data_IF_280696604127
#
_entry.id   IF_280696604127
#
_cell.length_a   1.000
_cell.length_b   1.000
_cell.length_c   1.000
_cell.angle_alpha   90.00
_cell.angle_beta   90.00
_cell.angle_gamma   90.00
#
_symmetry.space_group_name_H-M   'P 1'
#
loop_
_entity.id
_entity.type
_entity.pdbx_description
1 polymer ?
#
# COMPACT_ATOMS: atom_id res chain seq x y z
N UNK A 1 -32.07 -51.00 10.96
CA UNK A 1 -32.44 -50.77 12.19
C UNK A 1 -31.46 -50.85 13.31
N UNK A 2 -31.56 -49.90 14.46
CA UNK A 2 -31.30 -49.94 15.21
C UNK A 2 -31.33 -48.56 15.63
N UNK A 3 -32.21 -48.30 16.73
CA UNK A 3 -32.22 -46.95 17.64
C UNK A 3 -31.21 -46.92 18.97
N UNK A 4 -30.87 -45.82 19.37
CA UNK A 4 -30.84 -45.45 20.52
C UNK A 4 -31.28 -44.23 21.03
N UNK A 5 -31.75 -43.45 21.38
CA UNK A 5 -32.51 -42.99 22.69
C UNK A 5 -31.67 -41.88 23.27
N UNK A 6 -32.36 -41.18 23.45
CA UNK A 6 -32.35 -39.80 24.30
C UNK A 6 -32.33 -40.71 25.87
N UNK A 7 -31.37 -39.71 27.10
CA UNK A 7 -31.39 -39.53 28.16
C UNK A 7 -31.46 -37.99 28.20
N UNK A 8 -32.48 -37.27 28.85
CA UNK A 8 -33.05 -35.72 29.84
C UNK A 8 -32.10 -36.49 31.55
N UNK A 9 -31.63 -35.86 32.43
CA UNK A 9 -31.74 -35.86 33.61
C UNK A 9 -32.05 -34.26 33.80
N UNK A 10 -33.40 -34.07 34.68
CA UNK A 10 -33.61 -33.04 35.56
C UNK A 10 -33.10 -33.70 36.94
N UNK A 11 -32.77 -32.42 37.16
CA UNK A 11 -32.59 -32.43 38.96
C UNK A 11 -33.35 -31.32 39.65
N UNK A 12 -34.27 -31.67 40.79
CA UNK A 12 -35.29 -30.57 41.25
C UNK A 12 -34.54 -30.26 42.48
N UNK A 13 -35.28 -28.99 43.14
CA UNK A 13 -34.37 -28.55 44.18
C UNK A 13 -35.05 -29.34 45.47
N UNK A 14 -34.14 -28.52 46.80
CA UNK A 14 -34.76 -28.56 47.99
C UNK A 14 -34.96 -27.12 48.75
N UNK A 15 -35.77 -27.07 49.21
CA UNK A 15 -35.98 -26.02 50.19
C UNK A 15 -35.70 -27.02 51.73
N UNK A 16 -35.04 -25.67 52.64
CA UNK A 16 -35.10 -25.98 53.86
C UNK A 16 -35.36 -24.57 54.54
N UNK A 17 -36.21 -24.28 55.40
CA UNK A 17 -36.51 -23.41 56.31
C UNK A 17 -35.98 -23.47 57.28
N UNK A 18 -35.17 -22.39 57.97
CA UNK A 18 -35.14 -22.50 59.87
C UNK A 18 -34.53 -20.75 59.99
N UNK A 19 -35.78 -20.99 60.97
CA UNK A 19 -35.66 -19.60 61.62
C UNK A 19 -35.00 -19.37 62.81
N UNK A 20 -34.15 -18.20 63.16
CA UNK A 20 -34.82 -17.57 64.05
C UNK A 20 -33.71 -16.89 65.12
N UNK A 21 -33.87 -15.39 64.82
CA UNK A 21 -33.43 -14.19 66.04
C UNK A 21 -32.03 -13.95 66.32
N UNK A 22 -31.52 -12.92 66.20
CA UNK A 22 -31.50 -11.61 67.00
C UNK A 22 -30.52 -10.69 66.90
N UNK A 23 -30.63 -9.19 66.67
CA UNK A 23 -30.07 -7.98 66.43
C UNK A 23 -28.67 -7.91 66.54
N UNK A 24 -28.07 -7.22 65.67
CA UNK A 24 -27.21 -5.90 65.68
C UNK A 24 -26.89 -5.48 64.42
N UNK A 25 -26.82 -4.28 64.33
CA UNK A 25 -27.06 -2.99 63.62
C UNK A 25 -25.18 -3.43 63.31
N UNK A 26 -25.14 -3.25 61.40
CA UNK A 26 -24.24 -2.88 60.87
C UNK A 26 -24.50 -2.55 59.71
N UNK A 27 -23.86 -1.42 59.18
CA UNK A 27 -24.34 -0.38 58.28
C UNK A 27 -23.20 -0.88 57.12
N UNK A 28 -22.75 -2.34 56.33
CA UNK A 28 -22.09 -2.05 55.33
C UNK A 28 -22.65 -2.53 53.94
N UNK A 29 -22.95 -1.19 53.31
CA UNK A 29 -23.79 -1.42 51.86
C UNK A 29 -22.49 -2.15 50.98
N UNK A 30 -22.48 -3.43 50.66
CA UNK A 30 -22.47 -3.58 49.74
C UNK A 30 -22.08 -3.22 48.45
N UNK A 31 -21.94 -2.17 47.46
CA UNK A 31 -21.59 -1.79 46.56
C UNK A 31 -21.26 -3.29 45.58
N UNK A 32 -22.19 -3.95 44.84
CA UNK A 32 -21.49 -4.53 44.08
C UNK A 32 -21.94 -3.85 42.09
N UNK A 33 -20.85 -3.39 42.42
CA UNK A 33 -20.48 -2.19 41.24
C UNK A 33 -19.35 -3.18 40.31
N UNK A 34 -18.95 -4.19 40.17
CA UNK A 34 -17.79 -4.64 39.09
C UNK A 34 -18.34 -4.76 37.79
N UNK A 35 -18.74 -3.57 37.29
CA UNK A 35 -19.05 -3.77 35.61
C UNK A 35 -17.51 -3.35 35.48
N UNK A 36 -17.14 -4.45 35.30
CA UNK A 36 -16.00 -4.36 34.09
C UNK A 36 -16.22 -3.52 32.63
N UNK A 37 -16.31 -2.74 32.93
CA UNK A 37 -16.57 -1.48 31.35
C UNK A 37 -14.96 -2.05 30.30
N UNK A 38 -15.41 -3.06 29.45
CA UNK A 38 -14.75 -3.21 28.41
C UNK A 38 -14.65 -2.08 28.06
N UNK A 39 -13.19 -0.76 28.50
CA UNK A 39 -12.85 -0.06 27.68
C UNK A 39 -13.34 -0.31 25.85
N UNK A 40 -14.19 0.29 25.48
CA UNK A 40 -14.55 0.25 24.03
C UNK A 40 -13.24 1.27 23.67
N UNK A 41 -12.31 0.59 22.82
CA UNK A 41 -11.47 1.79 22.08
C UNK A 41 -12.09 2.63 21.29
N UNK A 42 -12.28 3.70 21.17
CA UNK A 42 -12.68 4.68 20.03
C UNK A 42 -11.92 4.75 18.78
N UNK A 43 -12.06 4.30 17.96
CA UNK A 43 -11.56 4.84 16.66
C UNK A 43 -11.72 6.53 15.72
N UNK A 44 -11.45 7.16 15.33
CA UNK A 44 -11.56 7.90 14.38
C UNK A 44 -12.38 7.13 13.29
N UNK A 45 -13.62 7.71 13.05
CA UNK A 45 -14.30 7.12 11.62
C UNK A 45 -13.76 7.55 10.41
N UNK A 46 -12.60 7.62 10.28
CA UNK A 46 -11.71 7.82 9.14
C UNK A 46 -10.60 7.39 9.16
N UNK A 47 -10.11 6.67 8.10
CA UNK A 47 -8.71 6.35 7.83
C UNK A 47 -8.21 7.13 6.44
N UNK A 48 -6.73 7.48 6.34
CA UNK A 48 -6.18 8.47 5.40
C UNK A 48 -5.26 7.09 4.62
N UNK A 49 -5.15 6.63 3.29
CA UNK A 49 -4.14 5.74 2.88
C UNK A 49 -3.80 6.84 1.90
N UNK A 50 -2.07 6.39 1.93
CA UNK A 50 -1.42 7.01 0.90
C UNK A 50 -0.72 6.49 -0.03
N UNK A 51 -0.57 6.67 -1.57
CA UNK A 51 -0.10 5.45 -2.73
C UNK A 51 0.64 6.40 -3.25
N UNK A 52 2.00 5.65 -3.45
CA UNK A 52 2.92 6.23 -4.59
C UNK A 52 3.15 4.74 -5.59
N UNK A 53 3.65 5.22 -6.76
CA UNK A 53 3.84 4.56 -7.89
C UNK A 53 5.57 3.83 -7.83
N UNK A 54 6.33 3.31 -8.78
CA UNK A 54 7.05 2.85 -9.17
C UNK A 54 8.48 2.85 -8.10
N UNK A 55 8.75 2.71 -7.57
CA UNK A 55 10.21 2.68 -6.82
C UNK A 55 11.33 2.02 -7.55
N UNK A 56 12.14 2.59 -8.35
CA UNK A 56 13.38 1.83 -8.94
C UNK A 56 14.54 2.69 -8.46
N UNK A 57 15.57 1.47 -8.89
CA UNK A 57 17.36 2.18 -8.70
C UNK A 57 17.89 1.80 -9.88
N UNK A 58 18.33 3.10 -10.50
CA UNK A 58 18.90 2.76 -11.98
C UNK A 58 20.55 3.17 -11.15
N UNK A 59 21.31 2.73 -12.86
CA UNK A 59 22.70 3.03 -12.42
C UNK A 59 23.61 4.19 -11.59
N UNK A 60 22.75 5.08 -12.49
CA UNK A 60 23.18 6.44 -11.35
C UNK A 60 22.44 6.29 -10.28
N UNK A 61 21.74 6.36 -9.97
CA UNK A 61 21.15 6.42 -8.39
C UNK A 61 21.55 5.42 -7.56
N UNK A 62 22.58 4.14 -8.40
CA UNK A 62 23.16 3.32 -7.73
C UNK A 62 24.80 4.22 -6.97
N UNK A 63 25.67 4.68 -8.41
CA UNK A 63 26.57 5.10 -8.27
C UNK A 63 26.68 6.08 -7.52
N UNK A 64 25.36 6.92 -7.23
CA UNK A 64 25.34 8.07 -6.61
C UNK A 64 25.10 7.66 -4.92
N UNK A 65 24.49 6.85 -4.75
CA UNK A 65 24.53 6.22 -3.27
C UNK A 65 25.50 5.84 -2.40
N UNK A 66 26.44 5.28 -3.52
CA UNK A 66 28.22 4.75 -3.50
C UNK A 66 29.02 5.98 -2.75
N UNK A 67 29.06 7.20 -4.03
CA UNK A 67 29.72 8.60 -3.83
C UNK A 67 29.48 9.19 -2.51
N UNK A 68 28.11 8.95 -1.88
CA UNK A 68 27.94 9.71 -0.74
C UNK A 68 27.85 8.88 0.20
N UNK A 69 28.12 7.34 0.59
CA UNK A 69 28.42 6.45 1.38
C UNK A 69 29.67 6.56 2.15
N UNK A 70 29.47 5.97 3.18
CA UNK A 70 30.91 5.98 4.35
C UNK A 70 31.06 4.22 4.55
N UNK A 71 32.07 4.27 5.51
CA UNK A 71 32.14 2.94 5.50
C UNK A 71 31.14 2.37 6.56
N UNK A 72 30.34 3.11 7.56
CA UNK A 72 29.32 2.18 8.34
C UNK A 72 27.91 2.46 7.20
N UNK A 73 27.85 3.18 6.36
CA UNK A 73 26.75 3.25 5.38
C UNK A 73 27.12 3.38 4.18
N UNK A 74 27.87 2.48 2.99
CA UNK A 74 28.09 2.32 2.16
C UNK A 74 27.38 2.59 0.37
N UNK A 75 26.09 2.35 1.21
CA UNK A 75 25.29 3.00 0.06
C UNK A 75 24.34 4.01 1.10
N UNK A 76 24.58 5.34 0.34
CA UNK A 76 23.72 6.70 1.22
C UNK A 76 22.23 6.24 0.44
N UNK A 77 20.92 6.43 1.10
CA UNK A 77 19.75 7.13 0.52
C UNK A 77 18.86 7.58 1.17
N UNK A 78 19.95 8.34 2.20
CA UNK A 78 18.93 9.04 3.45
C UNK A 78 18.20 10.26 2.93
N UNK A 79 18.62 10.92 2.22
CA UNK A 79 17.75 12.32 1.62
C UNK A 79 17.08 12.05 0.93
N UNK A 80 17.13 10.83 0.13
CA UNK A 80 15.96 10.76 -1.35
C UNK A 80 14.24 10.85 -1.25
N UNK A 81 14.29 10.96 0.12
CA UNK A 81 12.44 10.71 0.61
C UNK A 81 12.16 11.71 1.30
N UNK A 82 13.14 12.38 1.52
CA UNK A 82 13.02 13.47 2.98
C UNK A 82 11.81 14.31 2.85
N UNK A 83 11.71 14.68 1.82
CA UNK A 83 10.31 15.80 1.10
C UNK A 83 8.82 15.67 1.15
N UNK A 84 8.99 14.35 1.02
CA UNK A 84 7.11 13.61 1.03
C UNK A 84 7.51 12.61 2.29
N UNK A 85 7.93 12.69 3.17
CA UNK A 85 8.07 11.87 4.81
C UNK A 85 6.91 13.12 5.33
N UNK A 86 6.70 13.90 5.21
CA UNK A 86 5.59 14.41 5.67
C UNK A 86 4.46 14.35 5.38
N UNK A 87 4.42 13.57 4.36
CA UNK A 87 2.82 13.55 3.46
C UNK A 87 2.83 12.18 4.08
N UNK A 88 3.70 11.19 4.03
CA UNK A 88 3.32 9.85 4.73
C UNK A 88 3.30 9.80 6.18
N UNK A 89 4.02 11.11 6.99
CA UNK A 89 3.32 10.73 8.19
C UNK A 89 2.08 11.40 8.47
N UNK A 90 1.55 11.88 7.99
CA UNK A 90 0.15 12.76 7.66
C UNK A 90 -0.74 11.68 7.15
N UNK A 91 -0.63 10.67 7.01
CA UNK A 91 -1.57 9.01 6.66
C UNK A 91 -1.16 8.39 7.86
N UNK A 92 -2.58 7.53 7.28
CA UNK A 92 -2.53 6.29 8.74
C UNK A 92 -1.84 5.14 7.89
N UNK A 93 -2.04 4.99 6.86
CA UNK A 93 -1.02 3.67 6.49
C UNK A 93 -0.62 3.85 4.73
N UNK A 94 1.13 3.69 4.36
CA UNK A 94 1.27 4.08 3.12
C UNK A 94 2.11 3.50 2.31
N UNK A 95 1.91 3.27 0.92
CA UNK A 95 2.02 2.12 0.23
C UNK A 95 2.97 2.65 -1.10
N UNK A 96 3.86 1.70 -1.41
CA UNK A 96 5.08 1.63 -2.63
C UNK A 96 5.17 0.76 -3.05
N UNK A 97 5.25 0.76 -4.24
CA UNK A 97 5.72 -0.24 -5.37
C UNK A 97 7.18 -0.43 -5.44
N UNK A 98 7.85 -1.53 -4.76
CA UNK A 98 9.39 -1.74 -4.84
C UNK A 98 9.72 -2.74 -6.22
N UNK A 99 9.72 -1.85 -7.33
CA UNK A 99 10.45 -2.36 -8.91
C UNK A 99 11.64 -2.82 -8.74
N UNK A 100 12.11 -3.41 -7.61
CA UNK A 100 13.06 -4.22 -8.34
C UNK A 100 13.36 -5.48 -6.45
N UNK A 101 14.00 -6.42 -7.25
CA UNK A 101 14.88 -7.37 -6.26
C UNK A 101 15.89 -6.59 -5.30
N UNK A 102 15.94 -6.84 -3.97
CA UNK A 102 16.90 -6.28 -2.83
C UNK A 102 17.79 -7.61 -3.33
N UNK A 103 18.95 -7.84 -4.15
CA UNK A 103 19.71 -9.17 -4.76
C UNK A 103 20.76 -9.60 -3.67
N UNK A 104 20.82 -8.96 -2.93
CA UNK A 104 22.60 -9.20 -1.79
C UNK A 104 23.84 -9.43 -2.45
N UNK A 105 24.58 -9.46 -2.10
CA UNK A 105 25.78 -9.54 -2.47
C UNK A 105 26.82 -7.95 -2.93
N UNK A 106 28.15 -8.42 -3.83
CA UNK A 106 28.52 -7.34 -4.19
C UNK A 106 28.20 -6.79 -5.20
N UNK A 107 27.34 -7.03 -6.39
CA UNK A 107 26.59 -7.02 -7.55
C UNK A 107 25.68 -6.11 -7.79
N UNK A 108 25.38 -5.39 -7.61
CA UNK A 108 24.49 -4.28 -7.57
C UNK A 108 24.22 -3.94 -8.42
N UNK A 109 22.82 -3.61 -9.32
CA UNK A 109 22.93 -3.06 -10.36
C UNK A 109 21.44 -2.33 -11.16
N UNK A 110 21.37 -1.71 -12.22
CA UNK A 110 20.03 -0.69 -12.57
C UNK A 110 19.56 -1.69 -13.57
N UNK A 111 19.22 -1.16 -14.33
CA UNK A 111 18.46 -1.92 -15.35
C UNK A 111 19.06 -2.23 -16.77
N UNK A 112 19.53 -3.42 -17.59
CA UNK A 112 17.57 -4.09 -17.28
C UNK A 112 17.48 -5.25 -15.98
N UNK A 113 18.61 -5.32 -15.25
CA UNK A 113 18.20 -6.56 -14.97
C UNK A 113 18.59 -5.84 -12.57
N UNK A 114 17.92 -5.65 -12.22
CA UNK A 114 17.84 -4.68 -11.39
C UNK A 114 18.61 -5.36 -10.42
N UNK A 115 19.40 -4.74 -9.09
CA UNK A 115 19.57 -5.40 -7.97
C UNK A 115 19.64 -4.13 -7.24
N UNK A 116 19.69 -3.81 -6.11
CA UNK A 116 19.72 -2.82 -5.19
C UNK A 116 20.15 -3.49 -3.83
N UNK A 117 20.97 -2.44 -3.06
CA UNK A 117 21.57 -3.08 -1.57
C UNK A 117 19.84 -2.79 -0.66
N UNK A 118 20.16 -3.31 0.25
CA UNK A 118 19.10 -3.09 1.70
C UNK A 118 18.71 -1.89 2.15
N UNK A 119 19.59 -1.17 2.09
CA UNK A 119 19.50 -0.03 2.44
C UNK A 119 18.61 0.77 1.48
N UNK A 120 18.39 0.69 0.04
CA UNK A 120 17.54 1.31 -0.35
C UNK A 120 15.96 1.55 0.25
N UNK A 121 15.48 -0.52 0.39
CA UNK A 121 14.64 -0.45 1.11
C UNK A 121 14.18 0.11 2.52
N UNK A 122 15.35 0.34 3.60
CA UNK A 122 15.44 0.97 4.56
C UNK A 122 15.06 2.47 4.20
N UNK A 123 15.92 3.25 3.62
CA UNK A 123 15.30 4.20 3.50
C UNK A 123 13.77 4.53 3.36
N UNK A 124 13.44 3.83 2.16
CA UNK A 124 11.84 3.88 1.72
C UNK A 124 11.29 3.74 3.47
N UNK A 125 11.15 2.73 4.20
CA UNK A 125 10.64 2.13 5.34
C UNK A 125 11.01 3.42 6.57
N UNK A 126 12.41 3.94 6.60
CA UNK A 126 12.21 5.58 7.07
C UNK A 126 11.66 6.71 7.02
N UNK A 127 11.19 6.70 5.65
CA UNK A 127 10.87 7.83 5.09
C UNK A 127 9.43 7.92 5.64
N UNK A 128 8.81 6.08 6.15
CA UNK A 128 7.56 6.35 6.57
C UNK A 128 6.31 5.17 5.31
N UNK A 129 7.44 4.36 4.65
CA UNK A 129 6.26 3.24 4.32
C UNK A 129 6.04 2.08 4.53
N UNK A 130 5.00 1.84 4.77
CA UNK A 130 4.35 0.91 5.64
C UNK A 130 4.15 -0.57 4.86
N UNK A 131 3.79 -0.32 3.33
CA UNK A 131 3.12 -1.57 2.54
C UNK A 131 4.34 -1.64 0.94
N UNK A 132 5.04 -2.50 1.04
CA UNK A 132 5.89 -2.74 0.25
C UNK A 132 4.89 -3.53 -1.06
N UNK A 133 4.64 -3.50 -2.23
CA UNK A 133 4.59 -4.02 -2.83
C UNK A 133 5.63 -4.94 -3.90
N UNK A 134 5.26 -6.56 -3.77
CA UNK A 134 6.61 -7.23 -4.53
C UNK A 134 6.45 -7.91 -6.03
N UNK A 135 5.02 -7.61 -6.23
CA UNK A 135 4.37 -7.94 -7.61
C UNK A 135 4.56 -7.13 -8.82
N UNK A 136 5.74 -7.25 -9.62
CA UNK A 136 5.78 -6.47 -10.48
C UNK A 136 7.08 -6.99 -11.88
N UNK A 137 7.09 -6.69 -12.82
CA UNK A 137 7.68 -7.25 -14.03
C UNK A 137 9.13 -7.28 -13.75
N UNK A 138 9.39 -6.62 -12.23
CA UNK A 138 11.58 -7.10 -12.19
C UNK A 138 11.77 -7.85 -11.12
N UNK A 139 10.52 -8.63 -10.13
CA UNK A 139 10.23 -9.21 -9.44
C UNK A 139 11.49 -10.71 -9.14
N UNK A 140 11.20 -10.82 -10.60
CA UNK A 140 12.36 -12.01 -10.77
C UNK A 140 13.64 -11.45 -11.34
N UNK A 141 14.17 -10.52 -11.37
CA UNK A 141 15.32 -9.93 -12.17
C UNK A 141 16.64 -10.78 -11.31
N UNK A 142 16.79 -11.28 -10.30
CA UNK A 142 17.49 -12.11 -9.72
C UNK A 142 17.02 -13.23 -9.53
N UNK A 143 16.17 -13.95 -10.08
CA UNK A 143 15.28 -15.28 -9.89
C UNK A 143 14.99 -15.45 -8.72
N UNK A 144 14.57 -16.56 -8.78
CA UNK A 144 14.24 -17.08 -6.95
C UNK A 144 14.91 -16.67 -6.09
N UNK A 145 16.00 -16.86 -6.57
CA UNK A 145 16.56 -16.46 -5.08
C UNK A 145 16.95 -15.09 -4.75
N UNK A 146 16.96 -14.06 -5.53
CA UNK A 146 16.79 -12.50 -5.74
C UNK A 146 15.31 -12.22 -4.69
N UNK A 147 14.59 -12.85 -5.19
CA UNK A 147 12.48 -13.00 -4.84
C UNK A 147 12.99 -13.21 -3.57
N UNK A 148 13.30 -14.76 -2.81
CA UNK A 148 13.20 -15.00 -1.41
C UNK A 148 14.18 -13.76 -0.62
N UNK A 149 15.30 -13.89 -0.98
CA UNK A 149 16.24 -12.83 -0.28
C UNK A 149 15.04 -11.30 -0.46
N UNK A 150 14.74 -11.13 -0.92
CA UNK A 150 14.18 -9.92 -0.91
C UNK A 150 13.12 -9.73 0.26
N UNK A 151 12.43 -11.14 0.00
CA UNK A 151 11.33 -10.87 1.49
C UNK A 151 11.86 -11.40 2.36
N UNK A 152 13.30 -11.97 2.65
CA UNK A 152 13.69 -12.16 4.07
C UNK A 152 14.04 -11.06 4.31
N UNK A 153 14.64 -9.60 3.56
CA UNK A 153 14.85 -8.60 4.06
C UNK A 153 13.58 -7.88 4.61
N UNK A 154 13.17 -7.88 3.85
CA UNK A 154 11.68 -6.89 4.67
C UNK A 154 11.02 -8.01 5.47
N UNK A 155 11.16 -8.72 5.73
CA UNK A 155 10.63 -9.76 7.16
C UNK A 155 11.74 -9.27 8.21
N UNK A 156 12.95 -9.25 8.17
CA UNK A 156 13.72 -8.31 9.18
C UNK A 156 13.43 -6.77 9.42
N UNK A 157 13.22 -6.41 8.64
CA UNK A 157 12.77 -4.95 8.27
C UNK A 157 11.70 -4.85 9.28
N UNK A 158 10.68 -5.63 9.57
CA UNK A 158 9.31 -5.68 9.82
C UNK A 158 8.32 -4.85 9.20
N UNK A 159 8.36 -4.91 7.95
CA UNK A 159 7.55 -4.08 7.18
C UNK A 159 6.99 -5.37 6.41
N UNK A 160 5.32 -4.59 5.93
CA UNK A 160 4.18 -5.08 5.48
C UNK A 160 4.62 -5.22 3.94
N UNK A 161 4.34 -6.90 3.48
CA UNK A 161 4.50 -6.65 1.87
C UNK A 161 3.49 -7.89 1.45
N UNK A 162 3.63 -7.61 0.33
CA UNK A 162 2.32 -8.57 -0.51
C UNK A 162 3.37 -8.67 -2.28
N UNK A 163 2.25 -9.80 -2.87
CA UNK A 163 2.49 -10.50 -3.67
C UNK A 163 3.36 -11.05 -4.63
N UNK A 164 4.67 -11.60 -3.66
CA UNK A 164 5.56 -12.86 -4.25
C UNK A 164 5.83 -13.05 -3.00
N UNK A 165 6.01 -14.41 -3.06
CA UNK A 165 5.95 -15.53 -1.58
C UNK A 165 7.14 -16.82 -2.00
N UNK A 166 7.68 -17.15 -1.10
CA UNK A 166 8.44 -18.04 -1.05
C UNK A 166 8.23 -19.36 -1.68
N UNK A 167 7.17 -20.01 -1.59
CA UNK A 167 6.38 -20.87 -1.61
C UNK A 167 4.77 -20.76 -1.51
N UNK A 168 3.78 -21.95 -2.50
CA UNK A 168 2.75 -21.74 -2.58
C UNK A 168 2.20 -22.28 -0.77
N UNK A 169 2.56 -22.57 -0.25
CA UNK A 169 2.17 -22.78 1.28
C UNK A 169 2.84 -21.27 2.28
N UNK A 170 3.30 -20.70 1.83
CA UNK A 170 3.58 -19.28 2.65
C UNK A 170 2.65 -17.89 1.89
N UNK A 171 2.10 -18.16 0.63
CA UNK A 171 0.69 -17.77 -0.11
C UNK A 171 -0.10 -18.08 0.43
N UNK A 172 -0.55 -18.70 0.46
CA UNK A 172 -1.79 -19.25 1.44
C UNK A 172 -1.98 -19.23 3.21
N UNK A 173 -0.86 -19.39 3.72
CA UNK A 173 -0.71 -18.65 5.04
C UNK A 173 -1.73 -16.80 4.86
N UNK A 174 -0.49 -16.00 3.60
CA UNK A 174 -0.51 -14.41 3.71
C UNK A 174 -1.74 -13.98 3.33
N UNK A 175 -2.26 -15.05 2.44
CA UNK A 175 -3.79 -14.18 1.20
C UNK A 175 -4.45 -15.01 1.75
N UNK A 176 -5.64 -14.16 2.45
CA UNK A 176 -5.54 -12.68 2.36
C UNK A 176 -4.67 -11.99 3.18
N UNK A 177 -4.08 -10.61 3.11
CA UNK A 177 -3.79 -10.08 3.39
C UNK A 177 -4.54 -8.70 4.12
N UNK A 178 -4.71 -8.76 5.37
CA UNK A 178 -6.08 -7.85 5.84
C UNK A 178 -5.23 -7.11 7.12
N UNK A 179 -4.63 -5.71 7.12
CA UNK A 179 -4.36 -4.50 8.20
C UNK A 179 -5.83 -4.18 8.73
N UNK A 180 -5.66 -4.10 9.89
CA UNK A 180 -6.85 -2.57 10.32
C UNK A 180 -5.76 -1.28 10.97
N UNK A 181 -6.42 -0.57 10.14
CA UNK A 181 -6.12 0.57 10.32
C UNK A 181 -7.32 1.94 10.69
N UNK A 182 -7.23 2.44 12.22
CA UNK A 182 -8.32 3.12 12.69
C UNK A 182 -9.28 2.21 12.77
N UNK A 183 -9.51 0.77 13.12
CA UNK A 183 -10.49 -0.23 13.66
C UNK A 183 -10.99 -0.24 12.19
N UNK A 184 -10.59 0.24 11.12
CA UNK A 184 -11.65 -0.40 9.44
C UNK A 184 -10.46 -1.83 9.22
N UNK A 185 -11.23 -2.59 8.87
CA UNK A 185 -10.50 -3.84 8.03
C UNK A 185 -10.21 -3.66 6.62
N UNK A 186 -9.02 -3.32 6.32
CA UNK A 186 -8.54 -3.21 4.76
C UNK A 186 -7.56 -4.56 4.29
N UNK A 187 -8.56 -5.29 3.30
CA UNK A 187 -7.81 -6.03 2.43
C UNK A 187 -7.13 -5.63 1.50
N UNK A 188 -5.70 -5.79 1.29
CA UNK A 188 -4.34 -5.57 -0.06
C UNK A 188 -4.27 -6.55 -0.64
N UNK A 189 -4.45 -6.92 -2.14
CA UNK A 189 -4.03 -7.63 -3.32
C UNK A 189 -3.51 -6.72 -4.35
N UNK A 190 -2.14 -7.65 -4.69
CA UNK A 190 -0.76 -6.77 -5.44
C UNK A 190 -0.63 -8.47 -6.18
N UNK A 191 -0.90 -8.15 -7.54
CA UNK A 191 -0.89 -8.94 -9.01
C UNK A 191 0.37 -7.88 -9.96
N UNK A 192 0.55 -8.65 -10.98
CA UNK A 192 1.48 -8.69 -11.91
C UNK A 192 1.03 -8.84 -13.52
N UNK A 193 1.21 -8.08 -14.54
CA UNK A 193 1.10 -8.56 -16.02
C UNK A 193 1.95 -9.88 -16.25
N UNK A 194 3.35 -10.03 -15.97
CA UNK A 194 4.49 -10.89 -16.22
C UNK A 194 5.94 -10.14 -15.43
N UNK A 195 6.42 -11.33 -16.06
CA UNK A 195 8.21 -10.62 -15.12
C UNK A 195 9.22 -11.32 -15.86
N UNK A 196 9.19 -10.24 -17.37
CA UNK A 196 9.44 -10.09 -18.18
C UNK A 196 10.47 -11.48 -18.82
N UNK A 197 9.62 -12.15 -18.82
CA UNK A 197 10.34 -13.43 -19.67
C UNK A 197 10.68 -14.27 -18.26
N UNK A 198 10.93 -14.04 -17.00
CA UNK A 198 11.72 -14.85 -16.05
C UNK A 198 10.99 -15.34 -15.70
N UNK A 199 10.49 -17.00 -15.15
CA UNK A 199 9.64 -17.84 -14.75
C UNK A 199 9.80 -18.26 -13.57
N UNK A 200 9.66 -17.89 -12.28
CA UNK A 200 9.79 -18.51 -10.89
C UNK A 200 9.83 -20.02 -10.80
N UNK A 201 10.99 -20.44 -10.39
CA UNK A 201 11.29 -21.95 -10.08
C UNK A 201 11.56 -22.00 -8.96
N UNK A 202 11.52 -23.54 -8.64
CA UNK A 202 11.94 -24.09 -7.04
C UNK A 202 10.48 -23.69 -6.07
N UNK A 203 9.90 -23.87 -6.39
CA UNK A 203 8.14 -23.42 -5.84
C UNK A 203 7.92 -21.85 -5.37
N UNK A 204 8.84 -20.96 -5.63
CA UNK A 204 8.45 -19.35 -5.76
C UNK A 204 7.63 -19.11 -6.39
N UNK A 205 6.84 -18.48 -5.61
CA UNK A 205 5.16 -17.50 -6.40
C UNK A 205 5.17 -15.89 -6.56
N UNK A 206 4.61 -16.09 -7.72
CA UNK A 206 4.28 -14.63 -7.99
C UNK A 206 2.96 -14.40 -8.35
N UNK A 207 2.01 -13.42 -7.30
CA UNK A 207 0.81 -13.14 -8.19
C UNK A 207 0.34 -12.71 -8.99
N UNK A 208 0.56 -13.32 -10.27
CA UNK A 208 0.40 -12.94 -11.80
C UNK A 208 -1.07 -12.60 -12.00
N UNK A 209 -1.44 -11.82 -12.74
CA UNK A 209 -2.91 -11.53 -13.10
C UNK A 209 -3.52 -12.74 -14.12
N UNK A 210 -4.56 -13.51 -13.12
CA UNK A 210 -5.48 -14.54 -13.85
C UNK A 210 -6.73 -14.02 -12.82
N UNK A 211 -7.82 -13.74 -13.63
CA UNK A 211 -8.87 -13.37 -13.43
C UNK A 211 -9.90 -14.53 -12.26
N UNK A 212 -9.30 -16.22 -12.70
CA UNK A 212 -10.39 -16.20 -11.49
C UNK A 212 -9.46 -16.92 -10.46
N UNK A 213 -7.89 -16.47 -10.14
CA UNK A 213 -7.21 -16.13 -9.06
C UNK A 213 -8.19 -14.87 -8.24
N UNK A 214 -7.60 -13.89 -8.76
CA UNK A 214 -8.75 -12.42 -8.53
C UNK A 214 -9.84 -12.82 -8.02
N UNK A 215 -10.53 -13.38 -8.71
CA UNK A 215 -12.46 -13.47 -7.85
C UNK A 215 -12.08 -14.49 -6.90
N UNK A 216 -11.66 -15.50 -6.38
CA UNK A 216 -10.98 -16.39 -5.33
C UNK A 216 -10.47 -15.58 -4.03
N UNK A 217 -9.56 -14.99 -4.61
CA UNK A 217 -8.56 -13.88 -3.53
C UNK A 217 -9.68 -12.90 -3.15
N UNK A 218 -10.76 -11.89 -3.86
CA UNK A 218 -11.40 -11.21 -3.59
C UNK A 218 -12.72 -11.80 -2.64
N UNK A 219 -13.08 -13.18 -2.69
CA UNK A 219 -13.91 -13.94 -2.17
C UNK A 219 -12.88 -14.04 -0.95
N UNK A 220 -12.18 -14.59 -0.91
CA UNK A 220 -11.55 -14.87 0.52
C UNK A 220 -11.72 -14.20 1.44
N UNK A 221 -10.91 -12.92 0.66
CA UNK A 221 -10.59 -11.03 1.74
C UNK A 221 -11.76 -10.97 1.83
N UNK A 222 -12.98 -10.92 1.61
CA UNK A 222 -14.11 -10.50 2.14
C UNK A 222 -14.45 -11.50 3.28
N UNK A 223 -14.45 -13.10 3.14
CA UNK A 223 -14.76 -14.10 3.94
C UNK A 223 -14.24 -14.12 5.16
N UNK A 224 -12.99 -13.12 5.20
CA UNK A 224 -11.92 -13.37 6.22
C UNK A 224 -11.95 -11.95 7.00
N UNK A 225 -13.05 -11.45 6.86
CA UNK A 225 -13.93 -9.87 7.29
C UNK A 225 -13.07 -8.41 6.58
N UNK A 226 -12.44 -8.16 5.63
CA UNK A 226 -12.48 -7.31 5.34
C UNK A 226 -13.47 -6.43 4.57
N UNK A 227 -13.39 -5.37 5.34
CA UNK A 227 -14.37 -3.94 4.87
C UNK A 227 -14.01 -3.26 3.91
N UNK A 228 -12.91 -2.87 3.23
CA UNK A 228 -12.67 -2.68 1.92
C UNK A 228 -11.63 -3.10 1.77
N UNK A 229 -11.19 -3.85 0.07
CA UNK A 229 -10.26 -4.15 -0.58
C UNK A 229 -10.01 -2.93 -1.61
N UNK A 230 -8.87 -3.14 -1.55
CA UNK A 230 -7.68 -2.56 -2.50
C UNK A 230 -6.40 -3.41 -3.59
N UNK A 231 -7.06 -3.41 -4.62
CA UNK A 231 -6.24 -4.51 -5.71
C UNK A 231 -5.11 -3.25 -6.08
N UNK A 232 -4.38 -3.65 -6.42
CA UNK A 232 -2.79 -2.91 -6.74
C UNK A 232 -2.03 -3.79 -7.75
N UNK A 233 -2.82 -3.97 -9.10
CA UNK A 233 -1.89 -4.11 -10.43
C UNK A 233 -1.25 -3.56 -11.04
N UNK A 234 -0.13 -4.26 -11.44
CA UNK A 234 0.74 -3.66 -12.08
C UNK A 234 0.92 -4.24 -13.73
N UNK A 235 0.38 -3.39 -14.62
CA UNK A 235 -0.57 -3.49 -16.25
C UNK A 235 -0.27 -2.54 -16.74
N UNK A 236 -0.60 -2.64 -18.09
CA UNK A 236 -0.65 -1.81 -19.11
C UNK A 236 0.62 -1.77 -19.82
N UNK A 237 1.18 -0.58 -20.87
CA UNK A 237 1.69 -0.49 -21.81
C UNK A 237 2.66 0.72 -21.38
N UNK A 238 4.23 0.59 -21.21
CA UNK A 238 5.02 1.16 -20.59
C UNK A 238 4.93 2.64 -21.19
N UNK A 239 4.64 4.11 -21.34
CA UNK A 239 5.17 5.30 -21.89
C UNK A 239 3.51 5.55 -22.70
N UNK A 240 2.63 4.91 -22.34
CA UNK A 240 1.51 5.33 -22.56
C UNK A 240 0.95 5.93 -21.70
N UNK A 241 -0.13 6.95 -22.23
CA UNK A 241 -0.26 7.94 -20.99
C UNK A 241 -2.05 7.60 -20.94
N UNK A 242 -2.22 6.83 -21.56
CA UNK A 242 -4.24 6.49 -21.41
C UNK A 242 -3.93 5.39 -21.14
N UNK A 243 -5.12 4.72 -19.97
CA UNK A 243 -5.28 3.43 -20.37
C UNK A 243 -5.84 2.43 -21.31
N UNK A 244 -5.32 1.30 -21.51
CA UNK A 244 -5.87 0.76 -22.63
C UNK A 244 -7.27 -0.15 -22.23
N UNK A 245 -7.72 -1.17 -23.47
CA UNK A 245 -9.01 -1.71 -22.80
C UNK A 245 -8.51 -2.71 -22.07
N UNK A 246 -7.31 -3.67 -21.76
CA UNK A 246 -7.36 -4.58 -21.01
C UNK A 246 -6.87 -3.69 -19.61
N UNK A 247 -6.55 -2.80 -19.25
CA UNK A 247 -6.82 -2.30 -18.02
C UNK A 247 -8.24 -2.08 -17.85
N UNK A 248 -9.13 -0.98 -18.61
CA UNK A 248 -10.26 -0.84 -18.21
C UNK A 248 -11.11 -1.97 -18.19
N UNK A 249 -11.06 -3.33 -18.77
CA UNK A 249 -11.63 -4.28 -18.73
C UNK A 249 -11.24 -5.28 -17.33
N UNK A 250 -10.06 -5.19 -17.07
CA UNK A 250 -9.39 -5.99 -15.83
C UNK A 250 -10.22 -4.88 -14.56
N UNK A 251 -10.12 -3.56 -14.37
CA UNK A 251 -10.37 -2.71 -13.59
C UNK A 251 -12.47 -2.88 -13.30
N UNK A 252 -13.07 -2.79 -14.33
CA UNK A 252 -14.16 -3.10 -14.35
C UNK A 252 -14.45 -4.58 -14.02
N UNK A 253 -13.93 -5.84 -14.20
CA UNK A 253 -13.61 -6.73 -13.58
C UNK A 253 -13.78 -6.69 -12.43
N UNK A 254 -12.56 -6.56 -11.63
CA UNK A 254 -11.87 -6.36 -10.17
C UNK A 254 -13.62 -5.82 -9.12
N UNK A 255 -13.98 -4.58 -9.59
CA UNK A 255 -15.10 -3.61 -9.26
C UNK A 255 -16.09 -4.56 -9.20
N UNK A 256 -16.69 -5.26 -10.26
CA UNK A 256 -17.93 -5.86 -10.39
C UNK A 256 -17.68 -7.03 -9.37
N UNK A 257 -16.56 -7.71 -9.09
CA UNK A 257 -16.22 -8.76 -8.31
C UNK A 257 -16.16 -8.18 -6.13
N UNK A 258 -16.26 -6.83 -6.38
CA UNK A 258 -16.67 -6.55 -4.37
C UNK A 258 -14.92 -5.66 -4.75
N UNK A 259 -13.79 -5.19 -5.72
CA UNK A 259 -12.80 -4.68 -5.11
C UNK A 259 -13.25 -2.87 -5.17
N UNK A 260 -12.85 -2.09 -4.15
CA UNK A 260 -13.30 -0.73 -3.44
C UNK A 260 -12.54 0.05 -3.82
N UNK A 261 -11.04 -0.09 -4.14
CA UNK A 261 -10.03 1.20 -4.64
C UNK A 261 -8.96 0.36 -5.33
N UNK A 262 -8.88 0.91 -6.67
CA UNK A 262 -7.94 -0.02 -7.71
C UNK A 262 -6.44 1.11 -8.07
N UNK A 263 -5.41 0.64 -7.17
CA UNK A 263 -4.42 2.11 -7.92
C UNK A 263 -3.18 0.69 -8.74
N UNK A 264 -3.42 1.53 -9.98
CA UNK A 264 -1.94 0.70 -11.10
C UNK A 264 -0.96 1.42 -11.16
N UNK A 265 0.09 0.46 -11.67
CA UNK A 265 1.60 0.51 -11.78
C UNK A 265 2.12 -0.57 -13.20
N UNK A 266 3.21 -0.16 -13.50
CA UNK A 266 3.67 -0.01 -14.63
C UNK A 266 4.22 0.92 -15.59
N UNK A 267 3.06 1.72 -16.37
CA UNK A 267 3.25 2.62 -17.31
C UNK A 267 4.38 3.31 -17.07
N UNK A 268 5.15 3.61 -16.22
CA UNK A 268 6.11 4.48 -16.07
C UNK A 268 5.73 6.19 -15.92
N UNK A 269 4.62 6.07 -16.27
CA UNK A 269 3.70 7.68 -16.82
C UNK A 269 2.27 7.51 -16.05
N UNK A 270 2.35 8.50 -15.54
CA UNK A 270 0.52 9.00 -14.67
C UNK A 270 -0.52 8.58 -15.97
N UNK A 271 -1.27 8.08 -15.91
CA UNK A 271 -2.75 7.44 -16.30
C UNK A 271 -4.03 7.70 -15.34
N UNK A 272 -4.95 8.52 -16.06
CA UNK A 272 -6.24 8.46 -15.75
C UNK A 272 -6.65 8.26 -14.26
N UNK A 273 -7.61 9.12 -13.79
CA UNK A 273 -7.58 8.43 -11.72
C UNK A 273 -9.56 9.27 -12.07
N UNK A 274 -10.45 8.15 -11.84
CA UNK A 274 -11.90 7.93 -11.82
C UNK A 274 -12.42 7.46 -10.61
N UNK A 275 -13.35 8.04 -10.03
CA UNK A 275 -14.25 7.38 -9.43
C UNK A 275 -15.60 6.99 -9.94
N UNK A 276 -15.76 6.05 -10.00
CA UNK A 276 -16.87 5.01 -10.96
C UNK A 276 -17.80 4.86 -9.80
N UNK A 277 -19.03 5.32 -10.04
CA UNK A 277 -20.16 4.76 -8.78
C UNK A 277 -21.49 4.02 -9.78
N UNK A 278 -21.48 3.21 -9.53
CA UNK A 278 -22.36 1.88 -9.65
C UNK A 278 -23.79 2.75 -9.79
N UNK A 279 -24.79 2.18 -11.00
CA UNK A 279 -26.13 3.23 -10.83
C UNK A 279 -26.62 2.69 -10.39
N UNK A 280 -26.93 1.17 -9.92
CA UNK A 280 -28.02 0.30 -9.21
C UNK A 280 -27.84 0.14 -7.68
N UNK A 281 -26.68 0.11 -7.71
CA UNK A 281 -26.35 0.15 -6.01
C UNK A 281 -26.12 1.59 -5.41
N UNK A 282 -25.10 2.39 -5.93
CA UNK A 282 -24.57 3.59 -5.58
C UNK A 282 -23.31 3.49 -5.36
N UNK A 283 -23.06 2.47 -5.38
CA UNK A 283 -21.66 2.10 -4.19
C UNK A 283 -19.92 2.48 -5.27
N UNK A 284 -19.78 3.49 -4.86
CA UNK A 284 -18.73 4.37 -5.22
C UNK A 284 -17.30 3.26 -5.19
N UNK A 285 -16.08 3.44 -6.56
CA UNK A 285 -15.11 2.64 -6.48
C UNK A 285 -14.00 3.91 -7.32
N UNK A 286 -12.78 3.79 -6.69
CA UNK A 286 -11.71 3.92 -7.15
C UNK A 286 -11.05 3.65 -8.24
N UNK A 287 -10.63 3.81 -9.60
CA UNK A 287 -9.36 3.47 -10.11
C UNK A 287 -8.94 4.31 -10.91
N UNK A 288 -7.02 4.46 -10.48
CA UNK A 288 -5.82 4.61 -10.70
C UNK A 288 -5.26 3.96 -11.57
N UNK A 289 -5.33 4.15 -12.91
CA UNK A 289 -4.46 3.58 -13.97
C UNK A 289 -3.08 3.52 -13.62
N UNK A 290 -2.80 4.51 -13.69
CA UNK A 290 -1.25 4.40 -12.90
C UNK A 290 -0.62 5.80 -12.47
N UNK A 291 0.05 6.00 -11.39
CA UNK A 291 0.88 6.50 -10.90
C UNK A 291 2.14 7.34 -11.18
N UNK A 292 2.75 6.16 -11.84
CA UNK A 292 4.12 6.56 -12.46
C UNK A 292 5.09 6.46 -12.08
N UNK A 293 5.85 6.65 -12.31
CA UNK A 293 7.73 6.61 -11.16
C UNK A 293 7.62 7.16 -9.59
N UNK A 294 7.37 6.46 -8.52
CA UNK A 294 8.06 7.41 -7.73
C UNK A 294 9.08 8.08 -7.49
N UNK A 295 10.44 7.07 -7.88
CA UNK A 295 11.59 7.82 -7.91
C UNK A 295 12.22 6.62 -8.92
N UNK A 296 13.08 7.17 -10.14
CA UNK A 296 13.88 6.45 -11.00
C UNK A 296 14.83 7.47 -11.53
N UNK A 297 15.68 7.32 -12.43
CA UNK A 297 16.49 7.91 -13.51
C UNK A 297 16.32 7.33 -14.84
N UNK A 298 14.99 7.53 -15.16
CA UNK A 298 14.39 7.31 -16.26
C UNK A 298 14.36 8.96 -16.92
N UNK A 299 14.84 9.20 -18.29
CA UNK A 299 14.97 10.03 -19.17
C UNK A 299 13.67 10.63 -20.14
N UNK A 300 13.08 9.06 -20.43
CA UNK A 300 12.00 9.39 -21.19
C UNK A 300 10.55 10.99 -20.97
N UNK A 301 10.13 11.48 -21.53
CA UNK A 301 9.07 12.48 -21.32
C UNK A 301 8.13 11.74 -20.69
N UNK A 302 7.56 12.62 -19.64
CA UNK A 302 6.86 12.32 -18.10
C UNK A 302 7.29 11.06 -17.85
N UNK A 303 8.76 10.40 -17.72
CA UNK A 303 9.08 9.01 -16.50
C UNK A 303 9.81 9.90 -15.53
N UNK A 304 9.78 11.63 -15.65
CA UNK A 304 10.73 11.85 -14.40
C UNK A 304 10.36 12.44 -13.01
N UNK A 305 8.69 11.99 -13.13
CA UNK A 305 8.14 12.33 -11.94
C UNK A 305 6.56 11.33 -11.44
N UNK A 306 5.89 11.44 -10.90
CA UNK A 306 4.56 10.57 -11.05
C UNK A 306 3.73 11.27 -10.34
N UNK A 307 2.69 10.71 -9.76
CA UNK A 307 1.56 11.50 -8.80
C UNK A 307 1.89 10.37 -7.57
N UNK A 308 0.96 11.12 -6.45
CA UNK A 308 0.79 10.73 -5.14
C UNK A 308 -0.58 10.72 -5.25
N UNK A 309 -1.61 9.23 -4.63
CA UNK A 309 -3.20 9.84 -4.45
C UNK A 309 -3.26 9.88 -3.12
N UNK A 310 -4.12 10.55 -2.21
CA UNK A 310 -4.84 10.40 -1.00
C UNK A 310 -5.85 10.01 -1.09
N UNK A 311 -6.24 8.45 -0.20
CA UNK A 311 -7.49 8.16 -0.30
C UNK A 311 -7.99 8.22 1.09
N UNK A 312 -9.37 8.30 1.34
CA UNK A 312 -10.01 8.71 2.62
C UNK A 312 -11.43 7.71 2.59
N UNK A 313 -10.92 6.76 3.64
CA UNK A 313 -12.24 5.70 3.60
C UNK A 313 -12.79 6.02 4.86
N UNK A 314 -14.19 5.86 5.22
CA UNK A 314 -14.53 6.31 6.52
C UNK A 314 -15.92 4.99 6.74
N UNK A 315 -15.87 4.75 8.09
CA UNK A 315 -17.38 4.58 8.60
C UNK A 315 -18.58 5.06 8.76
N UNK A 316 -19.65 4.71 8.01
CA UNK A 316 -20.93 5.61 8.53
C UNK A 316 -21.03 5.29 9.72
N UNK A 317 -21.20 6.74 10.45
CA UNK A 317 -21.64 6.53 12.37
C UNK A 317 -23.02 5.90 12.08
N UNK A 318 -24.21 5.61 11.14
CA UNK A 318 -25.82 5.57 11.62
C UNK A 318 -25.55 3.46 10.87
N UNK A 319 -24.87 3.41 10.23
CA UNK A 319 -24.49 1.80 9.20
C UNK A 319 -23.87 1.31 10.11
N UNK A 320 -22.64 1.94 10.31
CA UNK A 320 -21.38 0.90 10.48
C UNK A 320 -20.45 0.40 9.46
N UNK A 321 -21.33 0.98 8.15
CA UNK A 321 -20.65 0.25 6.89
C UNK A 321 -18.83 1.40 7.00
N UNK A 322 -18.04 0.32 6.60
CA UNK A 322 -16.99 1.33 6.14
C UNK A 322 -16.95 1.30 4.35
N UNK A 323 -16.40 2.09 4.09
CA UNK A 323 -16.78 2.48 2.39
C UNK A 323 -15.96 3.50 2.11
N UNK A 324 -15.32 3.66 0.86
CA UNK A 324 -14.58 5.08 -0.20
C UNK A 324 -15.42 6.11 0.26
N UNK A 325 -14.91 7.24 0.65
CA UNK A 325 -15.12 8.38 0.74
C UNK A 325 -14.84 9.55 -0.13
N UNK A 326 -13.26 9.33 -0.25
CA UNK A 326 -13.19 10.24 -1.52
C UNK A 326 -11.40 10.22 -1.79
N UNK A 327 -10.75 10.63 -2.71
CA UNK A 327 -9.65 10.75 -3.01
C UNK A 327 -8.99 12.33 -4.03
N UNK A 328 -7.58 12.46 -3.58
CA UNK A 328 -6.95 13.75 -4.27
C UNK A 328 -5.80 13.34 -4.49
N UNK A 329 -5.22 14.03 -5.60
CA UNK A 329 -4.10 13.72 -6.25
C UNK A 329 -2.97 14.98 -5.66
N UNK A 330 -1.50 14.49 -5.27
CA UNK A 330 -1.16 15.81 -5.76
C UNK A 330 0.50 15.03 -6.88
N UNK A 331 1.55 15.82 -7.41
CA UNK A 331 2.50 15.60 -8.26
C UNK A 331 4.23 15.91 -7.78
N UNK A 332 4.37 15.12 -8.21
CA UNK A 332 5.89 15.41 -7.50
C UNK A 332 6.95 14.66 -9.03
N UNK A 333 8.42 15.20 -8.71
CA UNK A 333 9.74 15.26 -9.63
C UNK A 333 10.55 14.52 -8.49
N UNK A 334 11.79 13.22 -9.94
CA UNK A 334 12.51 13.21 -9.45
C UNK A 334 13.90 14.12 -9.75
N UNK A 335 14.10 15.11 -8.86
CA UNK A 335 15.98 15.83 -8.70
C UNK A 335 16.66 14.98 -9.14
N UNK A 336 17.49 15.36 -10.00
CA UNK A 336 18.70 14.79 -10.51
C UNK A 336 19.82 15.67 -9.65
N UNK A 337 21.39 14.61 -9.14
CA UNK A 337 22.46 15.30 -8.43
C UNK A 337 23.00 16.73 -9.36
N UNK A 338 23.03 17.59 -8.90
CA UNK A 338 23.64 18.70 -9.45
C UNK A 338 24.67 18.95 -9.13
N UNK A 339 25.25 18.04 -7.78
CA UNK A 339 26.59 18.52 -7.24
C UNK A 339 27.44 17.62 -6.33
N UNK A 340 28.50 17.77 -5.70
CA UNK A 340 28.51 16.60 -5.02
C UNK A 340 28.33 16.40 -4.06
N UNK A 341 27.55 16.80 -3.26
CA UNK A 341 26.93 16.77 -2.12
C UNK A 341 25.33 16.46 -2.25
N UNK A 342 24.77 16.59 -3.74
CA UNK A 342 23.73 15.62 -4.12
C UNK A 342 23.39 14.41 -3.85
N UNK A 343 21.75 13.98 -4.10
CA UNK A 343 21.54 12.48 -4.35
C UNK A 343 20.46 12.75 -5.53
N UNK A 344 19.41 11.58 -5.69
CA UNK A 344 18.47 11.77 -6.76
C UNK A 344 17.91 12.11 -5.57
N UNK A 345 16.37 13.00 -5.62
CA UNK A 345 15.79 13.31 -4.52
C UNK A 345 14.08 13.49 -4.83
N UNK A 346 13.20 12.87 -4.35
CA UNK A 346 11.51 13.45 -5.02
C UNK A 346 11.59 14.66 -4.22
N UNK A 347 10.57 14.90 -4.89
CA UNK A 347 10.55 16.79 -5.13
C UNK A 347 9.21 16.54 -5.03
N UNK A 348 8.21 16.89 -3.90
CA UNK A 348 7.13 17.24 -4.52
C UNK A 348 6.29 18.85 -4.63
N UNK A 349 5.50 18.77 -4.96
CA UNK A 349 4.41 20.08 -5.20
C UNK A 349 4.72 21.45 -4.43
N UNK A 350 4.52 20.96 -3.34
CA UNK A 350 4.90 21.63 -1.90
C UNK A 350 5.95 21.88 -1.48
N UNK A 351 7.08 21.20 -2.28
CA UNK A 351 8.21 21.58 -1.85
C UNK A 351 9.18 22.07 -2.93
N UNK A 352 8.69 22.64 -4.24
CA UNK A 352 9.23 22.77 -5.36
C UNK A 352 10.04 23.92 -5.43
N UNK A 353 9.98 24.72 -5.01
CA UNK A 353 11.22 25.75 -4.50
C UNK A 353 12.68 25.07 -4.34
N UNK A 354 12.75 23.82 -3.20
CA UNK A 354 13.81 23.08 -3.44
C UNK A 354 14.21 22.59 -4.60
N UNK A 355 13.93 22.37 -5.38
CA UNK A 355 14.37 21.91 -6.95
C UNK A 355 15.40 23.04 -7.28
N UNK A 356 16.75 22.51 -8.14
CA UNK A 356 17.29 23.37 -8.26
C UNK A 356 17.21 24.25 -9.86
N UNK A 357 17.23 25.38 -10.04
CA UNK A 357 16.52 26.36 -10.99
C UNK A 357 17.04 25.69 -12.28
N UNK A 358 18.15 25.11 -12.26
CA UNK A 358 18.41 24.17 -13.86
C UNK A 358 17.11 23.18 -14.35
N UNK A 359 16.42 22.64 -13.02
CA UNK A 359 15.51 21.18 -13.35
C UNK A 359 14.22 22.22 -12.97
N UNK A 360 13.97 22.96 -12.95
CA UNK A 360 12.23 23.55 -13.02
C UNK A 360 11.99 24.04 -14.16
N UNK A 361 12.19 24.01 -15.66
CA UNK A 361 11.71 23.63 -16.50
C UNK A 361 11.44 21.95 -16.63
N UNK A 362 11.96 21.25 -16.23
CA UNK A 362 11.53 20.00 -16.05
C UNK A 362 10.43 19.30 -15.40
N UNK A 363 10.40 20.02 -14.26
CA UNK A 363 9.06 20.04 -13.75
C UNK A 363 8.13 20.95 -13.82
N UNK A 364 8.33 22.02 -15.28
CA UNK A 364 6.60 22.93 -15.47
C UNK A 364 6.60 21.90 -16.14
N UNK A 365 7.38 21.41 -17.34
CA UNK A 365 7.25 20.28 -18.49
C UNK A 365 6.47 19.20 -17.96
N UNK A 366 6.56 18.63 -16.98
CA UNK A 366 5.82 17.39 -16.11
C UNK A 366 4.81 17.98 -15.91
N UNK A 367 4.84 18.84 -14.87
CA UNK A 367 3.71 19.38 -14.40
C UNK A 367 2.36 19.59 -15.50
N UNK A 368 2.74 20.51 -16.19
CA UNK A 368 1.83 20.70 -17.34
C UNK A 368 1.37 19.66 -18.04
N UNK A 369 2.08 18.84 -17.87
CA UNK A 369 1.99 17.79 -19.00
C UNK A 369 0.23 16.46 -18.19
N UNK A 370 0.75 16.13 -16.97
CA UNK A 370 -0.04 15.55 -15.78
C UNK A 370 -1.28 16.70 -15.64
N UNK A 371 -1.48 17.86 -15.43
CA UNK A 371 -2.43 18.49 -15.39
C UNK A 371 -2.99 18.56 -16.58
N UNK A 372 -2.91 19.07 -18.10
CA UNK A 372 -3.69 18.39 -19.22
C UNK A 372 -4.43 16.92 -18.94
N UNK A 373 -3.20 16.16 -18.97
CA UNK A 373 -4.35 14.91 -19.03
C UNK A 373 -5.15 14.39 -17.85
N UNK A 374 -5.23 15.14 -16.39
CA UNK A 374 -5.91 14.83 -15.41
C UNK A 374 -7.83 15.69 -15.77
N UNK A 375 -6.79 17.24 -16.14
CA UNK A 375 -8.32 17.88 -16.40
C UNK A 375 -9.39 17.36 -17.86
N UNK A 376 -8.60 16.71 -18.52
CA UNK A 376 -9.30 15.83 -19.46
C UNK A 376 -10.03 14.49 -19.10
N UNK A 377 -9.48 13.84 -18.33
CA UNK A 377 -9.79 12.40 -18.30
C UNK A 377 -10.07 11.78 -16.91
N UNK A 378 -9.47 12.32 -15.77
CA UNK A 378 -9.91 12.25 -14.35
C UNK A 378 -11.56 12.82 -14.13
N UNK A 379 -12.13 11.95 -13.11
CA UNK A 379 -13.10 11.81 -12.66
C UNK A 379 -13.32 11.85 -11.10
N UNK A 380 -14.08 12.94 -10.71
CA UNK A 380 -14.03 13.27 -8.77
C UNK A 380 -13.07 12.88 -8.34
N UNK A 381 -12.15 13.31 -9.15
CA UNK A 381 -10.30 12.84 -8.04
C UNK A 381 -9.61 14.16 -8.38
N UNK A 382 -9.66 15.35 -7.43
CA UNK A 382 -9.32 16.64 -7.67
C UNK A 382 -7.77 16.62 -7.23
N UNK A 383 -7.00 17.71 -8.02
CA UNK A 383 -5.51 18.12 -7.16
C UNK A 383 -5.98 18.23 -5.79
N UNK A 384 -4.85 18.15 -4.62
CA UNK A 384 -4.89 18.50 -3.23
C UNK A 384 -4.33 19.64 -3.26
N UNK A 385 -5.12 20.19 -2.81
CA UNK A 385 -4.41 21.93 -2.15
C UNK A 385 -3.95 22.07 -0.54
N UNK A 386 -3.67 20.91 -0.13
CA UNK A 386 -2.80 20.20 1.09
C UNK A 386 -1.61 20.66 0.93
N UNK A 387 -0.75 21.28 1.96
CA UNK A 387 1.06 21.49 2.15
C UNK A 387 1.22 20.85 3.03
N UNK A 388 1.94 20.10 3.03
CA UNK A 388 2.71 19.33 4.15
C UNK A 388 4.02 20.40 4.34
N UNK A 389 4.30 20.71 5.96
CA UNK A 389 5.44 20.65 6.21
C UNK A 389 6.72 20.14 6.35
N UNK A 390 7.86 20.33 6.15
CA UNK A 390 8.94 19.63 6.86
C UNK A 390 9.15 19.86 8.35
N UNK A 391 9.15 18.42 9.24
CA UNK A 391 9.33 18.85 10.91
C UNK A 391 10.74 19.89 10.75
N UNK A 392 10.21 20.91 11.37
CA UNK A 392 11.78 21.92 11.69
C UNK A 392 12.17 21.69 12.73
N UNK A 393 13.74 20.74 11.91
CA UNK A 393 14.70 20.75 13.12
C UNK A 393 14.80 21.82 14.22
N UNK A 394 14.50 21.03 15.06
CA UNK A 394 14.81 22.00 16.97
C UNK A 394 15.32 21.13 17.37
#
# INVERSE_FOLDING_TARGET
MKKFKFLAALFAGILLAGCSNSNATDNTSLSLNDSTAVAVKEYPDTATLIFFGDAMQHKMQLTRAITLGTKENPYNYDDCFTLVTPALKDADYSIVNLELPLGGGKDYSGYPMFSAPDSYAKALQDAGFDLFLTSNNHCLDRKDKGLRRTLDVLDSMKVDHIGTYRNLEERTKLVPFIKEINGMKVGFLNYTYGTNGIKATNGAEVAYIDRNKIKEEIEATRKAGAEIIVAMPHWGVEYVLNENESQRSLANFMMNEGVDIIIGGHPHVVQPMKVVTDPITGRRSLVVYSLGNFISNMTKANTRGGALVRVVIERDPNTGEVKFRNAEYDTFITEVPSGPGTNFRVVPSWEIDKLPAAQKGNWTQHNNAVQKLYDKYNVDVPRSTKKYQAASNN
#
